data_IF_543824372169
#
_entry.id   IF_543824372169
#
_cell.length_a   1.000
_cell.length_b   1.000
_cell.length_c   1.000
_cell.angle_alpha   90.00
_cell.angle_beta   90.00
_cell.angle_gamma   90.00
#
_symmetry.space_group_name_H-M   'P 1'
#
loop_
_entity.id
_entity.type
_entity.pdbx_description
1 polymer ?
#
# COMPACT_ATOMS: atom_id res chain seq x y z
N UNK A 1 9.83 22.97 -27.37
CA UNK A 1 9.83 22.88 -25.69
C UNK A 1 10.82 23.95 -25.24
N UNK A 2 11.13 24.68 -24.37
CA UNK A 2 12.30 25.14 -24.02
C UNK A 2 12.78 24.12 -22.46
N UNK A 3 14.13 24.34 -23.15
CA UNK A 3 14.79 23.80 -21.58
C UNK A 3 14.56 24.04 -20.47
N UNK A 4 13.81 25.52 -19.98
CA UNK A 4 13.42 25.56 -19.06
C UNK A 4 12.07 24.89 -18.21
N UNK A 5 11.17 24.67 -19.71
CA UNK A 5 9.66 23.84 -19.25
C UNK A 5 10.04 22.64 -18.43
N UNK A 6 11.26 21.74 -19.31
CA UNK A 6 11.59 20.27 -19.04
C UNK A 6 12.12 20.29 -17.53
N UNK A 7 12.97 21.40 -17.09
CA UNK A 7 13.39 21.30 -15.59
C UNK A 7 12.28 21.59 -14.89
N UNK A 8 11.23 22.48 -15.32
CA UNK A 8 10.12 22.74 -14.12
C UNK A 8 9.22 21.63 -13.97
N UNK A 9 9.07 20.95 -15.04
CA UNK A 9 8.42 19.66 -15.13
C UNK A 9 8.91 18.76 -14.47
N UNK A 10 9.92 18.43 -14.79
CA UNK A 10 10.95 17.81 -14.09
C UNK A 10 10.97 17.71 -12.25
N UNK A 11 11.30 19.00 -11.88
CA UNK A 11 10.93 19.26 -10.43
C UNK A 11 9.41 19.19 -10.18
N UNK A 12 8.65 19.27 -10.42
CA UNK A 12 7.19 19.04 -10.02
C UNK A 12 7.26 17.47 -10.01
N UNK A 13 7.48 16.72 -11.38
CA UNK A 13 8.22 15.33 -11.09
C UNK A 13 8.58 14.71 -9.90
N UNK A 14 9.58 14.58 -9.38
CA UNK A 14 10.42 14.82 -8.07
C UNK A 14 9.60 15.06 -6.92
N UNK A 15 8.61 15.90 -6.56
CA UNK A 15 8.30 16.08 -5.36
C UNK A 15 6.65 15.30 -5.50
N UNK A 16 6.08 15.04 -6.52
CA UNK A 16 5.15 13.60 -7.24
C UNK A 16 5.26 12.71 -6.27
N UNK A 17 6.41 11.99 -6.50
CA UNK A 17 7.03 10.65 -6.43
C UNK A 17 7.66 10.68 -5.02
N UNK A 18 8.09 11.59 -4.40
CA UNK A 18 8.18 11.96 -3.08
C UNK A 18 7.13 12.18 -1.84
N UNK A 19 6.33 12.81 -2.48
CA UNK A 19 4.84 12.58 -1.78
C UNK A 19 3.83 11.80 -1.60
N UNK A 20 4.06 10.80 -2.67
CA UNK A 20 3.69 9.43 -2.77
C UNK A 20 4.28 8.58 -1.96
N UNK A 21 5.69 8.51 -1.80
CA UNK A 21 6.63 7.71 -1.52
C UNK A 21 6.11 8.12 0.19
N UNK A 22 5.99 9.53 0.80
CA UNK A 22 5.49 9.85 2.29
C UNK A 22 3.89 9.41 2.32
N UNK A 23 2.94 9.13 1.48
CA UNK A 23 2.10 8.79 1.52
C UNK A 23 1.79 7.07 1.85
N UNK A 24 2.60 6.27 0.97
CA UNK A 24 2.99 4.61 1.18
C UNK A 24 3.46 4.82 2.78
N UNK A 25 4.86 5.44 2.87
CA UNK A 25 4.88 5.11 4.46
C UNK A 25 4.55 5.95 5.68
N UNK A 26 3.17 7.17 5.30
CA UNK A 26 2.26 7.20 6.10
C UNK A 26 1.21 6.25 7.21
N UNK A 27 0.85 5.73 5.72
CA UNK A 27 -0.40 4.23 5.52
C UNK A 27 0.33 2.97 6.17
N UNK A 28 1.39 2.53 5.99
CA UNK A 28 2.34 1.60 6.01
C UNK A 28 2.50 2.08 8.31
N UNK A 29 3.16 3.11 8.41
CA UNK A 29 3.50 3.66 9.82
C UNK A 29 2.27 3.78 10.72
N UNK A 30 0.71 3.81 9.87
CA UNK A 30 -0.18 4.19 10.80
C UNK A 30 -0.86 2.88 11.00
N UNK A 31 0.06 1.52 10.62
CA UNK A 31 -0.37 0.27 11.17
C UNK A 31 0.01 -0.04 12.11
N UNK A 32 1.40 0.31 12.69
CA UNK A 32 2.09 -0.24 14.02
C UNK A 32 1.68 0.21 15.35
N UNK A 33 0.69 1.52 15.44
CA UNK A 33 -0.11 1.91 16.87
C UNK A 33 -1.59 1.02 16.88
N UNK A 34 -2.15 0.63 15.24
CA UNK A 34 -3.19 -0.79 15.60
C UNK A 34 -3.46 -2.02 15.86
N UNK A 35 -1.48 -2.35 16.25
CA UNK A 35 -1.15 -3.81 16.81
C UNK A 35 -1.74 -3.92 17.94
N UNK A 36 -1.77 -3.43 19.11
CA UNK A 36 -1.85 -3.74 20.54
C UNK A 36 -4.02 -3.53 20.40
N UNK A 37 -4.32 -2.56 20.11
CA UNK A 37 -5.86 -2.24 19.55
C UNK A 37 -6.54 -3.71 18.89
N UNK A 38 -5.61 -4.21 17.85
CA UNK A 38 -6.14 -5.78 17.27
C UNK A 38 -6.54 -6.72 18.22
N UNK A 39 -5.37 -7.01 19.21
CA UNK A 39 -4.70 -7.85 19.60
C UNK A 39 -5.97 -8.21 20.71
N UNK A 40 -6.51 -6.96 21.34
CA UNK A 40 -7.27 -6.85 22.78
C UNK A 40 -8.85 -6.96 22.07
N UNK A 41 -9.31 -6.18 21.05
CA UNK A 41 -10.36 -5.86 20.27
C UNK A 41 -11.06 -7.27 19.05
N UNK A 42 -9.90 -8.08 18.89
CA UNK A 42 -10.39 -9.24 18.13
C UNK A 42 -10.22 -10.23 19.25
N UNK A 43 -9.68 -9.98 20.70
CA UNK A 43 -9.05 -11.31 21.20
C UNK A 43 -8.34 -12.69 20.83
N UNK A 44 -6.81 -11.60 20.18
CA UNK A 44 -6.11 -12.92 19.43
C UNK A 44 -5.03 -13.28 20.11
N UNK A 45 -4.09 -14.11 20.20
CA UNK A 45 -2.71 -13.92 20.49
C UNK A 45 -1.85 -13.79 19.59
N UNK A 46 -0.41 -13.46 19.76
CA UNK A 46 0.28 -12.87 19.07
C UNK A 46 0.87 -13.88 17.81
N UNK A 47 0.45 -15.23 18.31
CA UNK A 47 0.48 -16.42 16.89
C UNK A 47 -0.38 -15.77 15.73
N UNK A 48 -1.78 -15.64 16.15
CA UNK A 48 -2.68 -15.64 15.40
C UNK A 48 -2.18 -13.96 14.34
N UNK A 49 -1.81 -13.31 15.25
CA UNK A 49 -1.36 -12.03 14.65
C UNK A 49 -0.35 -12.09 13.65
N UNK A 50 0.74 -12.81 13.96
CA UNK A 50 1.55 -13.33 12.95
C UNK A 50 1.14 -13.84 11.79
N UNK A 51 0.45 -14.55 11.68
CA UNK A 51 -0.57 -15.16 10.30
C UNK A 51 -1.09 -14.28 10.40
N UNK A 52 -1.81 -12.92 10.23
CA UNK A 52 -2.59 -11.71 9.68
C UNK A 52 -1.52 -11.10 9.08
N UNK A 53 -0.33 -10.74 9.93
CA UNK A 53 0.89 -10.20 9.14
C UNK A 53 1.86 -10.73 7.91
N UNK A 54 1.68 -12.32 7.87
CA UNK A 54 2.02 -13.24 7.03
C UNK A 54 1.03 -13.15 5.92
N UNK A 55 -0.43 -12.45 5.97
CA UNK A 55 -1.42 -12.53 5.02
C UNK A 55 -0.86 -11.29 4.38
N UNK A 56 -0.51 -10.08 4.83
CA UNK A 56 0.02 -8.67 4.69
C UNK A 56 0.92 -8.77 3.48
N UNK A 57 1.82 -9.58 3.91
CA UNK A 57 3.26 -9.92 3.37
C UNK A 57 2.76 -10.46 1.92
N UNK A 58 1.94 -11.71 2.27
CA UNK A 58 1.47 -12.37 1.22
C UNK A 58 0.82 -11.73 -0.24
N UNK A 59 0.12 -11.41 0.15
CA UNK A 59 -0.67 -10.05 -0.62
C UNK A 59 0.36 -9.15 -1.30
N UNK A 60 1.16 -8.44 -0.18
CA UNK A 60 2.58 -8.07 -1.20
C UNK A 60 2.96 -8.23 -2.20
N UNK A 61 3.64 -9.60 -2.28
CA UNK A 61 4.24 -10.18 -3.24
C UNK A 61 3.78 -10.29 -4.03
N UNK A 62 2.09 -11.12 -3.90
CA UNK A 62 0.88 -11.28 -4.94
C UNK A 62 0.91 -10.14 -5.61
N UNK A 63 0.82 -9.05 -5.49
CA UNK A 63 0.76 -7.95 -6.01
C UNK A 63 1.94 -7.29 -6.53
N UNK A 64 3.20 -7.86 -5.77
CA UNK A 64 3.94 -7.23 -6.97
C UNK A 64 4.71 -7.64 -8.13
N UNK A 65 4.56 -9.33 -8.24
CA UNK A 65 4.19 -9.67 -9.47
C UNK A 65 3.32 -9.91 -10.52
N UNK A 66 2.06 -9.00 -9.96
CA UNK A 66 1.24 -8.32 -11.06
C UNK A 66 1.54 -7.21 -11.64
N UNK A 67 1.84 -6.63 -10.78
CA UNK A 67 1.79 -5.02 -10.44
C UNK A 67 2.96 -4.51 -12.11
N UNK A 68 3.73 -5.47 -12.74
CA UNK A 68 4.40 -4.86 -13.55
C UNK A 68 3.76 -5.12 -15.00
N UNK A 69 2.53 -6.21 -14.93
CA UNK A 69 1.65 -6.52 -16.02
C UNK A 69 0.76 -5.74 -16.53
N UNK A 70 0.17 -4.88 -14.94
CA UNK A 70 -1.09 -3.81 -14.73
C UNK A 70 -0.30 -2.58 -15.01
N UNK A 71 1.31 -2.51 -14.91
CA UNK A 71 1.87 -1.13 -15.23
C UNK A 71 1.99 -0.97 -17.15
N UNK A 72 2.41 -2.22 -17.51
CA UNK A 72 2.49 -1.87 -18.80
C UNK A 72 1.57 -1.60 -19.63
N UNK A 73 0.15 -2.06 -18.91
CA UNK A 73 -1.04 -2.23 -19.97
C UNK A 73 -1.78 -0.88 -19.41
N UNK A 74 -1.79 -0.36 -18.52
CA UNK A 74 -2.63 1.20 -17.85
C UNK A 74 -1.46 1.93 -17.28
N UNK A 75 -0.54 2.58 -17.16
CA UNK A 75 0.65 3.41 -17.11
C UNK A 75 1.18 3.14 -15.39
N UNK A 76 2.13 3.04 -14.88
CA UNK A 76 2.58 3.34 -13.62
C UNK A 76 1.75 4.71 -12.78
N UNK A 77 1.24 5.68 -13.17
CA UNK A 77 0.33 6.60 -12.42
C UNK A 77 -1.26 6.10 -12.35
N UNK A 78 -1.70 5.64 -13.22
CA UNK A 78 -3.08 4.99 -13.33
C UNK A 78 -2.96 3.80 -11.95
N UNK A 79 -2.06 2.96 -12.11
CA UNK A 79 -1.88 1.90 -11.22
C UNK A 79 -1.27 1.89 -9.66
N UNK A 80 -0.44 3.44 -9.72
CA UNK A 80 -0.19 3.81 -8.34
C UNK A 80 -1.76 4.67 -8.04
N UNK A 81 -2.59 4.93 -8.09
CA UNK A 81 -3.63 5.40 -8.15
C UNK A 81 -4.28 4.32 -7.42
N UNK A 82 -4.42 3.22 -8.08
CA UNK A 82 -5.81 2.29 -7.70
C UNK A 82 -5.36 1.50 -6.47
N UNK A 83 -3.61 1.45 -6.61
CA UNK A 83 -3.16 0.81 -5.19
C UNK A 83 -3.08 1.66 -4.19
N UNK A 84 -3.11 2.91 -3.96
CA UNK A 84 -3.23 4.21 -3.61
C UNK A 84 -4.83 4.40 -2.70
N UNK A 85 -5.74 4.24 -3.41
CA UNK A 85 -7.09 4.43 -2.73
C UNK A 85 -7.44 2.99 -2.52
N UNK A 86 -7.11 1.88 -2.39
CA UNK A 86 -6.98 0.37 -2.09
C UNK A 86 -6.22 0.27 -0.93
N UNK A 87 -5.22 0.61 -0.82
CA UNK A 87 -4.23 1.40 0.33
C UNK A 87 -5.08 1.56 1.81
N UNK A 88 -5.27 3.02 1.04
CA UNK A 88 -6.32 3.94 2.64
C UNK A 88 -7.18 3.27 2.64
N UNK A 89 -8.41 2.38 2.02
CA UNK A 89 -9.79 1.74 2.48
C UNK A 89 -9.03 0.15 3.29
N UNK A 90 -8.24 -0.15 2.72
CA UNK A 90 -7.42 -1.25 3.17
C UNK A 90 -7.50 -0.96 4.71
N UNK A 91 -6.30 0.19 4.80
CA UNK A 91 -6.06 0.51 6.41
C UNK A 91 -7.51 0.72 7.42
N UNK A 92 -8.63 1.18 6.75
CA UNK A 92 -9.28 1.39 7.11
C UNK A 92 -10.23 0.09 7.65
N UNK A 93 -10.10 -0.59 6.48
CA UNK A 93 -11.27 -2.12 6.45
C UNK A 93 -10.42 -2.88 7.54
N UNK A 94 -8.51 -2.80 7.92
CA UNK A 94 -8.50 -3.68 8.95
C UNK A 94 -8.55 -2.93 9.98
N UNK A 95 -8.44 -1.40 10.07
CA UNK A 95 -8.44 -0.87 11.25
C UNK A 95 -10.23 -1.22 11.93
N UNK A 96 -11.41 -1.22 10.93
CA UNK A 96 -12.43 -1.54 11.19
C UNK A 96 -13.18 -2.73 11.49
N UNK A 97 -12.23 -4.17 11.24
CA UNK A 97 -12.73 -5.77 11.11
C UNK A 97 -13.37 -5.97 12.38
N UNK A 98 -14.48 -6.47 12.37
CA UNK A 98 -15.14 -7.03 13.51
C UNK A 98 -14.60 -8.21 14.19
N UNK A 99 -14.21 -9.26 12.75
CA UNK A 99 -13.54 -10.58 13.83
C UNK A 99 -12.22 -10.64 12.72
N UNK A 100 -11.69 -11.68 12.78
CA UNK A 100 -10.43 -12.71 12.27
C UNK A 100 -10.25 -12.80 10.79
N UNK A 101 -11.34 -13.37 10.13
CA UNK A 101 -11.32 -13.91 8.99
C UNK A 101 -11.79 -12.42 8.34
N UNK A 102 -12.26 -11.38 8.81
CA UNK A 102 -12.41 -10.19 7.98
C UNK A 102 -11.25 -9.39 7.90
N UNK A 103 -10.66 -9.36 8.93
CA UNK A 103 -9.09 -8.86 9.67
C UNK A 103 -8.08 -9.56 8.47
N UNK A 104 -7.97 -10.65 8.26
CA UNK A 104 -7.49 -11.93 7.60
C UNK A 104 -7.20 -11.57 6.00
N UNK A 105 -8.51 -11.47 5.50
CA UNK A 105 -8.90 -10.67 4.49
C UNK A 105 -8.57 -8.99 3.95
N UNK A 106 -8.90 -8.00 4.65
CA UNK A 106 -8.46 -7.00 4.97
C UNK A 106 -6.78 -6.74 4.78
N UNK A 107 -5.96 -7.45 5.91
CA UNK A 107 -4.75 -7.49 5.67
C UNK A 107 -3.81 -8.38 4.37
N UNK A 108 -4.67 -8.98 3.65
CA UNK A 108 -3.94 -9.17 2.66
C UNK A 108 -4.01 -8.05 1.37
N UNK A 109 -5.13 -7.04 1.31
CA UNK A 109 -5.66 -6.39 0.62
C UNK A 109 -4.69 -5.69 1.19
N UNK A 110 -4.55 -5.22 1.91
CA UNK A 110 -3.95 -3.91 2.79
C UNK A 110 -2.56 -3.93 1.94
N UNK A 111 -2.30 -5.03 2.46
CA UNK A 111 -0.62 -5.76 2.23
C UNK A 111 -0.29 -5.73 0.34
N UNK A 112 -1.30 -6.24 -0.13
CA UNK A 112 -1.20 -6.00 -1.75
C UNK A 112 -1.24 -4.70 -2.34
N UNK A 113 -1.83 -4.09 -1.69
CA UNK A 113 -1.75 -2.47 -2.07
C UNK A 113 -0.72 -1.38 -1.65
N UNK A 114 0.08 -1.91 -0.72
CA UNK A 114 1.08 -1.05 0.03
C UNK A 114 2.23 -1.77 -1.24
N UNK A 115 2.07 -3.12 -1.27
CA UNK A 115 3.12 -3.90 -2.25
C UNK A 115 3.16 -3.52 -3.45
N UNK A 116 2.10 -3.36 -4.02
CA UNK A 116 1.81 -2.71 -5.01
C UNK A 116 1.73 -1.18 -5.54
N UNK A 117 1.83 -0.38 -4.55
CA UNK A 117 2.49 0.91 -4.66
C UNK A 117 3.84 0.97 -4.67
N UNK A 118 4.75 -0.04 -3.82
CA UNK A 118 6.25 0.32 -4.09
C UNK A 118 6.41 -0.47 -5.49
N UNK A 119 6.16 -1.14 -5.82
CA UNK A 119 6.29 -1.71 -7.60
C UNK A 119 6.30 -0.30 -8.59
N UNK A 120 4.48 0.08 -8.26
CA UNK A 120 4.62 1.63 -8.88
C UNK A 120 5.17 2.75 -8.83
N UNK A 121 5.56 3.46 -7.59
CA UNK A 121 6.27 4.64 -7.44
C UNK A 121 7.76 3.83 -8.04
N UNK A 122 8.22 2.92 -7.78
CA UNK A 122 9.78 2.85 -8.09
C UNK A 122 9.56 2.40 -9.71
N UNK A 123 8.50 2.39 -10.50
CA UNK A 123 8.28 2.10 -11.84
C UNK A 123 8.15 4.11 -12.52
N UNK A 124 8.30 4.98 -11.62
CA UNK A 124 8.26 6.50 -12.11
C UNK A 124 9.35 7.26 -11.84
N UNK A 125 10.49 6.44 -10.22
CA UNK A 125 11.40 6.83 -10.02
C UNK A 125 12.92 6.57 -10.68
#
# INVERSE_FOLDING_TARGET
>A
MSAQNTIEAAIRGRWAVAGIFLANGFLTGSWAPQIPVFLTRLDISKFTLGLLILLFGAGAVAAMTWCGHLISRHGSRTVLRWFGLCGSFGLLAVALAPNVPLAAIAMFIFGGSIGGMDVAMNANA
#
